data_IF_797407281696
#
_entry.id   IF_797407281696
#
_cell.length_a   1.000
_cell.length_b   1.000
_cell.length_c   1.000
_cell.angle_alpha   90.00
_cell.angle_beta   90.00
_cell.angle_gamma   90.00
#
_symmetry.space_group_name_H-M   'P 1'
#
loop_
_entity.id
_entity.type
_entity.pdbx_description
1 polymer ?
#
# COMPACT_ATOMS: atom_id res chain seq x y z
N UNK A 1 21.28 -0.59 8.23
CA UNK A 1 19.97 -0.23 8.21
C UNK A 1 19.37 -0.33 7.07
N UNK A 2 18.12 -0.87 6.72
CA UNK A 2 17.75 -1.25 5.03
C UNK A 2 16.66 -0.46 5.41
N UNK A 3 16.14 0.86 4.85
CA UNK A 3 14.56 1.52 5.21
C UNK A 3 13.89 0.95 4.17
N UNK A 4 12.50 0.69 4.49
CA UNK A 4 11.74 0.35 3.29
C UNK A 4 11.39 1.81 2.96
N UNK A 5 11.44 2.10 1.28
CA UNK A 5 10.88 3.40 0.45
C UNK A 5 9.90 3.36 1.27
N UNK A 6 9.76 4.78 1.04
CA UNK A 6 7.93 5.12 2.05
C UNK A 6 7.94 6.73 0.63
N UNK A 7 6.92 6.60 -0.21
CA UNK A 7 6.24 7.50 -0.65
C UNK A 7 5.21 7.84 -0.47
N UNK A 8 4.21 9.17 0.11
CA UNK A 8 3.06 9.48 0.53
C UNK A 8 2.57 11.01 -0.43
N UNK A 9 1.37 11.35 0.00
CA UNK A 9 0.85 12.86 -0.67
C UNK A 9 -0.48 12.47 -0.09
N UNK A 10 -1.00 14.04 0.03
CA UNK A 10 -2.15 14.52 0.60
C UNK A 10 -2.52 15.18 -0.58
N UNK A 11 -3.71 15.49 -1.09
CA UNK A 11 -4.16 16.53 -1.90
C UNK A 11 -5.88 16.61 -1.89
N UNK A 12 -6.38 17.53 -1.86
CA UNK A 12 -8.16 17.71 -1.25
C UNK A 12 -8.29 16.72 -0.22
N UNK A 13 -9.33 15.85 -0.31
CA UNK A 13 -9.96 14.83 0.72
C UNK A 13 -9.08 13.03 0.18
N UNK A 14 -7.77 13.02 -1.05
CA UNK A 14 -6.99 12.06 -0.95
C UNK A 14 -6.02 12.37 0.00
N UNK A 15 -5.58 11.01 0.69
CA UNK A 15 -4.24 10.54 1.25
C UNK A 15 -4.04 9.13 1.20
N UNK A 16 -2.97 9.24 0.42
CA UNK A 16 -2.35 7.73 0.17
C UNK A 16 -0.87 7.62 0.92
N UNK A 17 -0.32 6.04 0.78
CA UNK A 17 0.78 5.99 1.05
C UNK A 17 1.34 4.54 0.09
N UNK A 18 2.34 4.83 -0.13
CA UNK A 18 3.05 3.81 -0.63
C UNK A 18 3.98 3.45 -0.03
N UNK A 19 4.61 1.97 0.37
CA UNK A 19 5.69 1.72 0.89
C UNK A 19 6.76 0.06 0.56
N UNK A 20 7.40 0.31 -0.19
CA UNK A 20 8.57 -1.16 -0.94
C UNK A 20 8.71 -0.73 -2.15
N UNK A 21 8.56 -1.56 -3.14
CA UNK A 21 9.18 -1.39 -4.40
C UNK A 21 7.73 -1.90 -5.46
N UNK A 22 7.85 -1.25 -6.99
CA UNK A 22 6.51 -1.65 -7.43
C UNK A 22 7.34 -2.41 -8.71
N UNK A 23 7.32 -3.96 -8.24
CA UNK A 23 8.17 -4.66 -9.14
C UNK A 23 6.94 -6.19 -9.03
N UNK A 24 6.48 -6.84 -10.26
CA UNK A 24 6.24 -7.67 -10.24
C UNK A 24 4.41 -7.27 -10.62
N UNK A 25 3.58 -8.49 -9.99
CA UNK A 25 2.01 -8.48 -10.30
C UNK A 25 2.01 -7.44 -9.00
N UNK A 26 0.21 -7.02 -9.67
CA UNK A 26 -0.36 -6.27 -8.95
C UNK A 26 -1.42 -6.78 -8.86
N UNK A 27 -1.99 -6.59 -7.53
CA UNK A 27 -2.73 -7.14 -6.57
C UNK A 27 -3.71 -6.08 -6.22
N UNK A 28 -4.92 -5.78 -6.96
CA UNK A 28 -5.64 -4.76 -6.63
C UNK A 28 -6.83 -5.10 -5.65
N UNK A 29 -7.05 -3.98 -4.36
CA UNK A 29 -7.59 -4.02 -3.40
C UNK A 29 -8.84 -2.95 -3.45
N UNK A 30 -10.01 -2.85 -2.44
CA UNK A 30 -10.71 -2.19 -2.43
C UNK A 30 -11.80 -1.32 -3.40
N UNK A 31 -11.68 -1.90 -4.82
CA UNK A 31 -12.03 -1.27 -6.08
C UNK A 31 -13.07 -1.19 -6.07
N UNK A 32 -14.00 -2.34 -6.12
CA UNK A 32 -15.02 -2.74 -5.94
C UNK A 32 -15.76 -1.76 -5.08
N UNK A 33 -15.43 -1.69 -3.68
CA UNK A 33 -16.27 -1.07 -2.62
C UNK A 33 -15.85 0.74 -2.43
N UNK A 34 -15.22 0.83 -3.11
CA UNK A 34 -14.34 2.72 -3.28
C UNK A 34 -15.30 3.65 -3.41
N UNK A 35 -16.79 3.11 -4.12
CA UNK A 35 -17.59 4.48 -4.01
C UNK A 35 -18.43 4.90 -2.80
N UNK A 36 -18.22 3.70 -1.86
CA UNK A 36 -18.93 3.72 -0.32
C UNK A 36 -17.97 4.10 0.62
N UNK A 37 -16.88 3.19 0.91
CA UNK A 37 -15.37 3.09 1.75
C UNK A 37 -14.31 4.61 1.09
N UNK A 38 -14.83 5.15 0.13
CA UNK A 38 -13.50 5.73 -0.06
C UNK A 38 -11.75 5.29 0.11
N UNK A 39 -11.74 4.43 -0.19
CA UNK A 39 -10.30 2.92 0.24
C UNK A 39 -10.06 2.40 -0.60
N UNK A 40 -8.97 2.10 -1.47
CA UNK A 40 -8.60 1.39 -2.33
C UNK A 40 -7.11 1.11 -2.21
N UNK A 41 -6.68 -0.20 -2.74
CA UNK A 41 -5.37 -0.10 -2.31
C UNK A 41 -4.43 -1.12 -3.27
N UNK A 42 -3.14 -1.54 -3.45
CA UNK A 42 -2.86 -2.38 -3.83
C UNK A 42 -1.39 -3.23 -3.34
N UNK A 43 -1.18 -4.33 -3.89
CA UNK A 43 -0.37 -4.71 -3.41
C UNK A 43 1.07 -5.59 -4.65
N UNK A 44 1.83 -5.24 -4.50
CA UNK A 44 3.02 -5.40 -5.61
C UNK A 44 4.00 -7.00 -5.36
N UNK A 45 3.58 -7.97 -6.48
CA UNK A 45 4.19 -9.61 -5.93
C UNK A 45 5.01 -10.05 -6.80
N UNK A 46 6.41 -10.40 -5.92
CA UNK A 46 7.77 -10.78 -6.83
C UNK A 46 7.64 -12.32 -6.08
N UNK A 47 8.18 -13.00 -6.86
CA UNK A 47 8.61 -14.74 -6.57
C UNK A 47 7.79 -15.03 -5.49
N UNK A 48 5.75 -14.66 -5.31
CA UNK A 48 5.38 -15.24 -4.64
C UNK A 48 5.47 -14.71 -3.16
N UNK A 49 6.12 -13.31 -3.04
CA UNK A 49 6.33 -12.21 -1.60
C UNK A 49 6.00 -11.03 -2.02
N UNK A 50 5.14 -10.23 -1.04
CA UNK A 50 4.72 -9.03 -0.95
C UNK A 50 6.09 -8.12 -1.17
N UNK A 51 6.60 -7.37 -2.10
CA UNK A 51 7.31 -6.52 -2.28
C UNK A 51 6.90 -4.96 -2.48
N UNK A 52 5.17 -4.66 -2.29
CA UNK A 52 5.04 -3.09 -2.22
C UNK A 52 4.03 -3.10 -1.68
N UNK A 53 3.47 -2.11 -1.37
CA UNK A 53 1.47 -2.05 -0.77
C UNK A 53 1.77 -0.60 -0.79
N UNK A 54 0.20 -0.25 -1.99
CA UNK A 54 -0.41 1.14 -1.92
C UNK A 54 -1.63 0.99 -0.87
N UNK A 55 -1.94 2.58 -0.59
CA UNK A 55 -3.35 2.30 0.16
C UNK A 55 -3.47 3.97 -0.07
N UNK A 56 -4.91 3.79 -0.31
CA UNK A 56 -5.97 5.48 0.06
C UNK A 56 -6.63 5.41 0.58
N UNK A 57 -6.98 6.57 1.56
CA UNK A 57 -8.18 6.81 2.29
C UNK A 57 -7.83 5.68 3.55
N UNK A 58 -6.93 5.38 3.70
CA UNK A 58 -6.83 4.01 5.21
C UNK A 58 -7.40 4.50 6.51
N UNK A 59 -7.42 4.16 7.41
CA UNK A 59 -8.13 4.37 8.71
C UNK A 59 -6.19 4.23 9.57
N UNK A 60 -5.40 4.52 10.48
CA UNK A 60 -4.61 4.96 11.19
C UNK A 60 -4.35 3.92 11.78
N UNK A 61 -4.68 2.59 11.62
CA UNK A 61 -4.61 0.98 12.00
C UNK A 61 -3.96 0.32 10.67
N UNK A 62 -4.44 1.06 9.44
CA UNK A 62 -4.34 0.40 8.31
C UNK A 62 -3.45 0.85 7.92
N UNK A 63 -2.73 1.85 8.07
CA UNK A 63 -1.55 2.46 7.48
C UNK A 63 -0.35 2.18 8.31
N UNK A 64 -0.36 1.94 9.75
CA UNK A 64 0.46 1.51 10.86
C UNK A 64 0.89 0.07 10.28
N UNK A 65 0.07 -0.64 9.66
CA UNK A 65 0.43 -2.05 9.01
C UNK A 65 0.98 -2.22 7.71
N UNK A 66 1.14 -0.92 7.13
CA UNK A 66 1.90 -1.23 5.64
C UNK A 66 3.32 -1.35 5.57
N UNK A 67 4.63 -0.33 6.85
CA UNK A 67 5.41 -0.75 6.73
C UNK A 67 6.04 -2.10 7.16
N UNK A 68 4.87 -2.85 8.36
CA UNK A 68 5.14 -4.02 8.44
C UNK A 68 5.25 -5.26 7.54
N UNK A 69 4.51 -4.96 6.59
CA UNK A 69 4.15 -5.84 5.39
C UNK A 69 5.08 -5.90 4.63
N UNK A 70 5.71 -4.16 4.05
CA UNK A 70 6.33 -4.09 3.15
C UNK A 70 7.94 -4.63 3.04
N UNK A 71 7.98 -4.65 4.71
CA UNK A 71 9.14 -5.15 5.52
C UNK A 71 9.44 -6.78 5.30
N UNK A 72 8.30 -7.60 5.37
CA UNK A 72 8.42 -9.04 4.76
C UNK A 72 9.16 -9.79 3.28
N UNK A 73 10.02 -8.54 2.96
CA UNK A 73 10.75 -8.64 1.86
C UNK A 73 11.85 -9.66 2.60
N UNK A 74 12.25 -11.01 1.28
CA UNK A 74 13.95 -11.29 1.36
C UNK A 74 14.52 -11.36 2.25
#
# INVERSE_FOLDING_TARGET
YDPVPLIRSRFLDLSWEFHGRNLGDVVPLGLESYASTKVFGAFWVLDNRVVGCFLEGGTPSQRAALPEIARLQP
#
